data_IF_499204788267
#
_entry.id   IF_499204788267
#
_cell.length_a   1.000
_cell.length_b   1.000
_cell.length_c   1.000
_cell.angle_alpha   90.00
_cell.angle_beta   90.00
_cell.angle_gamma   90.00
#
_symmetry.space_group_name_H-M   'P 1'
#
loop_
_entity.id
_entity.type
_entity.pdbx_description
1 polymer ?
#
# COMPACT_ATOMS: atom_id res chain seq x y z
N UNK A 1 -5.83 42.88 23.80
CA UNK A 1 -6.18 42.55 22.39
C UNK A 1 -4.65 42.52 21.69
N UNK A 2 -4.18 41.16 22.10
CA UNK A 2 -2.71 40.74 20.90
C UNK A 2 -2.82 41.32 19.17
N UNK A 3 -2.43 41.86 18.61
CA UNK A 3 -2.45 42.73 17.30
C UNK A 3 -2.20 41.37 16.44
N UNK A 4 -3.01 41.98 15.46
CA UNK A 4 -2.32 40.55 14.40
C UNK A 4 -1.44 40.45 13.58
N UNK A 5 -0.63 41.81 13.52
CA UNK A 5 1.15 41.55 13.02
C UNK A 5 1.74 40.72 13.91
N UNK A 6 1.67 39.84 15.15
CA UNK A 6 2.63 39.01 15.55
C UNK A 6 2.51 37.73 15.31
N UNK A 7 1.24 37.63 14.22
CA UNK A 7 1.25 35.85 14.22
C UNK A 7 2.07 36.01 12.96
N UNK A 8 1.74 36.93 11.82
CA UNK A 8 1.98 37.23 10.68
C UNK A 8 3.83 36.91 10.56
N UNK A 9 4.55 37.98 11.72
CA UNK A 9 5.90 38.18 11.82
C UNK A 9 6.87 36.61 12.60
N UNK A 10 5.76 35.84 13.14
CA UNK A 10 6.04 34.35 13.70
C UNK A 10 6.22 33.61 12.69
N UNK A 11 5.02 33.44 11.58
CA UNK A 11 5.12 32.61 10.89
C UNK A 11 6.38 32.52 9.54
N UNK A 12 6.37 34.65 9.03
CA UNK A 12 7.72 34.84 8.53
C UNK A 12 9.07 34.21 9.19
N UNK A 13 9.16 34.58 10.76
CA UNK A 13 10.48 33.95 11.52
C UNK A 13 10.39 32.50 11.14
N UNK A 14 9.59 31.95 11.29
CA UNK A 14 9.75 30.36 11.49
C UNK A 14 9.77 29.93 10.15
N UNK A 15 9.41 30.82 8.65
CA UNK A 15 9.85 30.01 7.72
C UNK A 15 11.03 30.22 7.19
N UNK A 16 11.99 31.41 7.86
CA UNK A 16 13.06 31.60 7.97
C UNK A 16 14.48 30.88 8.48
N UNK A 17 14.00 30.61 9.76
CA UNK A 17 14.72 29.53 10.91
C UNK A 17 14.52 28.20 10.15
N UNK A 18 13.34 27.36 8.77
CA UNK A 18 13.22 26.22 8.64
C UNK A 18 14.41 25.61 7.97
N UNK A 19 15.14 25.08 7.94
CA UNK A 19 15.91 24.08 7.08
C UNK A 19 15.80 23.40 6.00
N UNK A 20 16.22 23.74 5.03
CA UNK A 20 15.13 22.85 4.05
C UNK A 20 14.73 21.37 4.22
N UNK A 21 15.44 20.68 5.47
CA UNK A 21 14.67 19.40 5.30
C UNK A 21 13.31 19.47 6.30
N UNK A 22 13.56 20.52 7.47
CA UNK A 22 12.03 20.63 7.69
C UNK A 22 10.86 21.03 7.12
N UNK A 23 10.86 22.19 5.82
CA UNK A 23 10.30 22.19 5.04
C UNK A 23 9.76 21.59 3.83
N UNK A 24 10.67 20.46 3.90
CA UNK A 24 10.42 18.86 2.91
C UNK A 24 9.51 18.26 4.09
N UNK A 25 9.81 17.95 5.38
CA UNK A 25 8.91 17.18 6.43
C UNK A 25 7.29 17.76 6.43
N UNK A 26 6.93 19.19 6.13
CA UNK A 26 5.82 19.81 6.23
C UNK A 26 5.11 19.41 4.84
N UNK A 27 5.85 19.26 3.67
CA UNK A 27 5.09 18.48 2.72
C UNK A 27 5.40 16.93 2.36
N UNK A 28 4.98 16.11 3.52
CA UNK A 28 5.29 14.57 3.09
C UNK A 28 3.51 14.52 3.14
N UNK A 29 3.25 14.06 1.75
CA UNK A 29 1.96 13.51 1.50
C UNK A 29 1.12 12.24 1.95
N UNK A 30 0.13 12.73 2.60
CA UNK A 30 -0.77 11.20 3.14
C UNK A 30 -0.92 10.99 4.62
N UNK A 31 0.52 12.22 5.68
CA UNK A 31 0.20 12.16 7.10
C UNK A 31 -0.94 11.24 7.76
N UNK A 32 -1.74 12.66 7.45
CA UNK A 32 -3.09 12.23 8.39
C UNK A 32 -3.89 11.03 7.48
N UNK A 33 -3.54 10.54 6.78
CA UNK A 33 -3.79 9.43 5.91
C UNK A 33 -3.39 8.38 6.43
N UNK A 34 -1.88 8.48 6.62
CA UNK A 34 -1.44 7.35 7.24
C UNK A 34 -1.45 6.94 8.80
N UNK A 35 -1.73 8.28 9.55
CA UNK A 35 -2.14 8.03 10.99
C UNK A 35 -3.76 7.64 11.04
N UNK A 36 -4.92 7.78 10.29
CA UNK A 36 -5.79 7.16 10.18
C UNK A 36 -6.00 5.46 9.90
N UNK A 37 -4.94 5.31 8.63
CA UNK A 37 -4.57 3.74 8.55
C UNK A 37 -3.75 2.80 9.66
N UNK A 38 -3.23 3.92 10.52
CA UNK A 38 -2.52 3.14 11.82
C UNK A 38 -3.25 3.17 12.67
N UNK A 39 -4.23 3.84 12.64
CA UNK A 39 -5.43 3.72 13.81
C UNK A 39 -6.41 2.64 13.42
N UNK A 40 -6.29 2.42 12.15
CA UNK A 40 -7.76 1.39 11.73
C UNK A 40 -6.83 0.07 11.94
N UNK A 41 -5.35 -0.27 11.67
CA UNK A 41 -4.71 -1.27 11.84
C UNK A 41 -5.02 -1.81 13.15
N UNK A 42 -4.77 -1.28 14.58
CA UNK A 42 -4.62 -0.92 15.79
C UNK A 42 -6.33 -1.55 16.19
N UNK A 43 -7.11 -1.08 15.40
CA UNK A 43 -8.39 -1.15 15.59
C UNK A 43 -8.76 -3.20 14.89
N UNK A 44 -8.04 -3.17 14.33
CA UNK A 44 -8.06 -4.97 13.59
C UNK A 44 -6.99 -5.89 14.18
N UNK A 45 -6.04 -5.06 15.01
CA UNK A 45 -5.79 -6.34 15.87
C UNK A 45 -6.38 -6.15 17.47
N UNK A 46 -7.23 -5.24 17.44
CA UNK A 46 -7.96 -5.54 18.97
C UNK A 46 -8.91 -6.49 18.60
N UNK A 47 -9.55 -6.62 17.44
CA UNK A 47 -10.55 -7.42 17.52
C UNK A 47 -10.04 -8.68 17.33
N UNK A 48 -8.79 -8.83 16.76
CA UNK A 48 -7.59 -10.56 17.02
C UNK A 48 -7.79 -10.44 18.72
N UNK A 49 -7.43 -9.80 19.44
CA UNK A 49 -7.47 -10.14 20.86
C UNK A 49 -8.60 -9.88 21.48
N UNK A 50 -9.52 -9.16 21.15
CA UNK A 50 -11.40 -9.12 21.51
C UNK A 50 -11.67 -11.20 21.40
N UNK A 51 -11.06 -11.57 20.40
CA UNK A 51 -11.30 -12.88 19.35
C UNK A 51 -10.84 -13.99 20.55
N UNK A 52 -9.59 -13.53 20.85
CA UNK A 52 -8.35 -14.50 21.72
C UNK A 52 -9.46 -14.68 23.22
N UNK A 53 -9.74 -13.52 23.91
CA UNK A 53 -9.68 -13.24 25.24
C UNK A 53 -11.47 -13.65 25.51
N UNK A 54 -12.66 -13.63 24.39
CA UNK A 54 -14.18 -13.67 24.68
C UNK A 54 -13.95 -15.36 24.09
N UNK A 55 -13.71 -15.47 22.78
CA UNK A 55 -14.06 -17.03 22.34
C UNK A 55 -12.67 -18.66 22.22
N UNK A 56 -11.16 -17.84 23.41
CA UNK A 56 -10.67 -18.26 23.40
C UNK A 56 -9.98 -19.05 22.35
N UNK A 57 -10.08 -18.72 20.98
CA UNK A 57 -9.19 -19.06 19.61
C UNK A 57 -8.24 -18.28 19.07
N UNK A 58 -6.92 -18.47 18.92
CA UNK A 58 -5.76 -17.83 18.52
C UNK A 58 -5.56 -18.01 16.85
N UNK A 59 -6.41 -18.70 16.22
CA UNK A 59 -6.22 -19.52 14.74
C UNK A 59 -5.80 -18.03 13.68
N UNK A 60 -6.43 -16.88 13.81
CA UNK A 60 -6.23 -15.54 13.21
C UNK A 60 -4.90 -14.62 13.55
N UNK A 61 -3.91 -15.24 14.29
CA UNK A 61 -2.76 -14.53 14.53
C UNK A 61 -2.02 -14.47 13.40
N UNK A 62 -1.85 -15.34 12.35
CA UNK A 62 -1.32 -14.88 10.79
C UNK A 62 -1.83 -13.74 9.94
N UNK A 63 -2.95 -12.92 10.57
CA UNK A 63 -3.41 -11.86 9.77
C UNK A 63 -2.35 -10.72 10.42
N UNK A 64 -2.31 -10.77 11.21
CA UNK A 64 -1.04 -10.06 12.30
C UNK A 64 0.07 -9.85 11.33
N UNK A 65 0.29 -10.84 11.09
CA UNK A 65 1.75 -10.87 10.52
C UNK A 65 1.46 -10.41 9.06
N UNK A 66 1.00 -10.80 8.23
CA UNK A 66 -0.07 -10.66 6.67
C UNK A 66 -0.11 -8.70 6.85
N UNK A 67 -0.31 -8.50 7.87
CA UNK A 67 -0.78 -7.02 8.10
C UNK A 67 0.86 -5.95 8.05
N UNK A 68 1.39 -6.72 9.10
CA UNK A 68 2.74 -6.07 9.14
C UNK A 68 3.73 -5.97 7.81
N UNK A 69 3.31 -7.03 7.03
CA UNK A 69 3.83 -7.41 5.92
C UNK A 69 3.20 -6.84 4.93
N UNK A 70 2.14 -6.32 4.55
CA UNK A 70 1.56 -4.99 3.91
C UNK A 70 1.88 -3.81 4.43
N UNK A 71 2.07 -3.35 5.48
CA UNK A 71 3.10 -2.21 5.56
C UNK A 71 4.06 -1.80 5.02
N UNK A 72 5.36 -2.73 4.68
CA UNK A 72 6.03 -3.05 4.14
C UNK A 72 6.68 -2.14 2.95
N UNK A 73 5.81 -1.72 2.06
CA UNK A 73 5.14 -1.38 0.97
C UNK A 73 5.05 0.16 1.17
N UNK A 74 4.43 0.27 2.02
CA UNK A 74 3.90 1.95 2.21
C UNK A 74 5.64 2.68 2.75
N UNK A 75 6.15 1.97 3.61
CA UNK A 75 7.14 1.97 4.45
C UNK A 75 8.33 2.42 3.13
N UNK A 76 8.61 1.49 2.32
CA UNK A 76 9.55 1.93 1.34
C UNK A 76 9.03 2.40 0.40
N UNK A 77 7.76 3.08 -0.18
CA UNK A 77 7.42 3.98 -1.09
C UNK A 77 7.55 5.17 -0.16
N UNK A 78 7.53 5.30 1.14
CA UNK A 78 7.88 6.65 1.67
C UNK A 78 9.39 7.03 1.74
N UNK A 79 10.25 6.06 2.05
CA UNK A 79 11.70 6.33 2.13
C UNK A 79 11.87 6.91 0.52
N UNK A 80 11.34 5.92 -0.86
CA UNK A 80 11.55 6.04 -2.16
C UNK A 80 11.25 7.67 -2.44
N UNK A 81 10.30 8.13 -1.70
CA UNK A 81 9.68 9.60 -1.90
C UNK A 81 10.50 10.53 -1.06
N UNK A 82 10.65 10.77 0.00
CA UNK A 82 11.27 11.45 0.43
C UNK A 82 13.08 11.18 0.06
N UNK A 83 13.14 10.49 -0.57
CA UNK A 83 14.70 10.33 -1.21
C UNK A 83 15.13 10.96 -2.35
N UNK A 84 14.20 10.84 -3.08
CA UNK A 84 13.66 11.33 -4.27
C UNK A 84 13.33 12.59 -4.23
N UNK A 85 13.07 13.40 -3.33
CA UNK A 85 12.82 14.66 -3.11
C UNK A 85 13.92 15.58 -2.44
N UNK A 86 14.64 15.12 -1.76
CA UNK A 86 16.12 15.36 -1.25
C UNK A 86 16.69 15.26 -2.22
N UNK A 87 17.35 14.27 -2.87
CA UNK A 87 18.30 14.43 -4.13
C UNK A 87 17.75 15.37 -5.13
N UNK A 88 16.83 16.03 -5.11
CA UNK A 88 16.74 17.41 -6.39
C UNK A 88 16.02 16.91 -7.67
N UNK A 89 15.34 15.71 -7.14
CA UNK A 89 14.92 14.49 -8.26
C UNK A 89 14.95 14.03 -9.30
N UNK A 90 16.52 13.86 -8.71
CA UNK A 90 17.46 12.35 -9.53
C UNK A 90 17.18 11.47 -9.12
N UNK A 91 17.28 10.57 -10.00
CA UNK A 91 17.00 9.08 -10.36
C UNK A 91 18.95 8.49 -10.00
N UNK A 92 19.08 8.30 -9.11
CA UNK A 92 20.49 7.21 -9.04
C UNK A 92 19.89 5.82 -8.25
N UNK A 93 21.04 4.95 -8.23
CA UNK A 93 20.91 3.86 -8.69
C UNK A 93 20.72 3.08 -6.95
N UNK A 94 20.51 4.38 -5.65
CA UNK A 94 19.91 3.79 -4.58
C UNK A 94 18.24 4.28 -5.06
N UNK A 95 18.09 4.97 -5.48
CA UNK A 95 16.29 4.45 -5.48
C UNK A 95 16.33 3.76 -6.44
N UNK A 96 16.62 3.79 -7.60
CA UNK A 96 16.28 2.46 -8.18
C UNK A 96 16.26 1.05 -7.58
N UNK A 97 16.91 0.80 -6.29
CA UNK A 97 17.26 -0.28 -5.57
C UNK A 97 15.94 -0.02 -4.57
N UNK A 98 16.12 1.25 -4.01
CA UNK A 98 14.83 0.90 -3.04
C UNK A 98 13.03 1.01 -4.01
N UNK A 99 13.43 1.47 -4.92
CA UNK A 99 12.10 1.01 -6.07
C UNK A 99 11.84 -0.80 -5.80
N UNK A 100 12.63 -1.25 -6.27
CA UNK A 100 13.00 -2.27 -6.78
C UNK A 100 12.55 -3.31 -5.51
N UNK A 101 12.79 -2.83 -4.28
CA UNK A 101 12.28 -3.52 -3.36
C UNK A 101 11.05 -3.47 -2.85
N UNK A 102 10.59 -2.33 -3.34
CA UNK A 102 9.31 -1.50 -3.00
C UNK A 102 8.34 -2.97 -4.44
N UNK A 103 8.81 -2.91 -5.38
CA UNK A 103 8.27 -3.80 -6.19
C UNK A 103 8.08 -5.50 -5.81
N UNK A 104 8.95 -5.78 -5.19
CA UNK A 104 9.20 -6.92 -4.93
C UNK A 104 8.17 -7.28 -3.21
N UNK A 105 8.35 -6.43 -2.31
CA UNK A 105 7.33 -6.33 -1.08
C UNK A 105 5.62 -6.15 -1.62
N UNK A 106 5.34 -5.44 -2.45
CA UNK A 106 4.05 -4.62 -3.55
C UNK A 106 3.14 -5.86 -3.21
N UNK A 107 3.31 -7.21 -3.66
CA UNK A 107 1.85 -7.89 -3.53
C UNK A 107 1.63 -8.24 -2.29
N UNK A 108 2.22 -8.19 -1.28
CA UNK A 108 2.46 -8.70 0.57
C UNK A 108 1.25 -7.76 0.94
N UNK A 109 0.93 -5.95 -0.17
CA UNK A 109 -0.60 -5.48 0.30
C UNK A 109 -1.88 -5.84 0.31
N UNK A 110 -1.85 -6.15 -1.61
CA UNK A 110 -3.09 -6.49 -1.67
C UNK A 110 -3.31 -7.99 -1.34
N UNK A 111 -2.14 -8.73 -1.03
CA UNK A 111 -2.20 -10.23 -0.69
C UNK A 111 -3.33 -10.91 0.48
N UNK A 112 -3.50 -9.81 1.93
CA UNK A 112 -4.81 -10.22 2.66
C UNK A 112 -5.91 -10.26 2.12
N UNK A 113 -6.09 -10.01 0.83
CA UNK A 113 -7.50 -10.15 0.11
C UNK A 113 -7.88 -11.61 -0.37
N UNK A 114 -6.29 -12.09 -0.30
CA UNK A 114 -6.31 -13.64 -0.75
C UNK A 114 -6.47 -14.44 0.71
N UNK A 115 -6.41 -13.87 1.69
CA UNK A 115 -6.61 -14.99 2.99
C UNK A 115 -8.02 -15.22 3.65
N UNK A 116 -9.25 -14.96 2.75
CA UNK A 116 -10.25 -14.87 2.88
C UNK A 116 -10.75 -16.54 2.55
N UNK A 117 -9.61 -17.30 1.61
CA UNK A 117 -9.47 -18.71 1.49
C UNK A 117 -9.50 -19.71 2.72
N UNK A 118 -9.25 -18.51 3.58
CA UNK A 118 -8.66 -19.24 5.30
C UNK A 118 -10.31 -19.10 6.15
N UNK A 119 -11.87 -18.42 5.84
CA UNK A 119 -12.56 -17.85 6.22
C UNK A 119 -13.11 -19.71 6.08
N UNK A 120 -13.68 -19.93 7.27
CA UNK A 120 -14.20 -21.17 7.82
C UNK A 120 -14.98 -21.33 9.30
N UNK A 121 -16.42 -21.41 8.82
CA UNK A 121 -17.14 -21.90 10.02
C UNK A 121 -16.64 -22.58 11.23
N UNK A 122 -16.47 -22.04 12.09
CA UNK A 122 -16.02 -22.53 13.27
C UNK A 122 -16.64 -22.46 14.46
N UNK A 123 -16.90 -24.09 15.37
CA UNK A 123 -18.07 -24.09 16.77
C UNK A 123 -17.68 -22.98 17.76
N UNK A 124 -18.22 -22.17 18.08
CA UNK A 124 -19.06 -21.13 18.96
C UNK A 124 -18.61 -19.79 18.19
N UNK A 125 -17.75 -19.40 16.94
CA UNK A 125 -17.83 -18.54 16.91
C UNK A 125 -18.86 -18.15 15.40
N UNK A 126 -19.52 -16.92 15.54
CA UNK A 126 -20.34 -16.43 14.66
C UNK A 126 -19.64 -15.58 13.79
N UNK A 127 -19.79 -16.87 12.71
CA UNK A 127 -19.42 -16.41 11.24
C UNK A 127 -19.10 -15.21 10.81
N UNK A 128 -20.07 -14.31 11.02
CA UNK A 128 -20.27 -13.16 10.62
C UNK A 128 -19.22 -11.79 11.29
N UNK A 129 -18.63 -12.80 12.99
CA UNK A 129 -17.57 -12.08 12.88
C UNK A 129 -16.07 -12.45 13.05
N UNK A 130 -15.66 -13.44 11.99
CA UNK A 130 -14.79 -13.73 11.28
C UNK A 130 -14.56 -12.65 10.00
N UNK A 131 -15.82 -12.96 9.19
CA UNK A 131 -15.86 -11.96 7.95
C UNK A 131 -15.39 -10.41 8.17
N UNK A 132 -16.20 -9.90 9.01
CA UNK A 132 -15.60 -8.57 9.76
C UNK A 132 -14.03 -8.80 10.10
N UNK A 133 -13.67 -9.61 10.99
CA UNK A 133 -12.16 -9.30 10.80
C UNK A 133 -11.32 -9.31 9.60
N UNK A 134 -11.70 -10.23 8.49
CA UNK A 134 -10.45 -10.83 7.47
C UNK A 134 -10.94 -9.63 6.70
N UNK A 135 -12.44 -8.74 6.69
CA UNK A 135 -13.09 -7.32 6.05
C UNK A 135 -11.65 -6.67 6.67
N UNK A 136 -11.58 -6.15 7.49
CA UNK A 136 -10.83 -5.33 8.44
C UNK A 136 -9.41 -5.54 8.26
N UNK A 137 -8.84 -6.30 7.92
CA UNK A 137 -7.08 -6.66 7.88
C UNK A 137 -7.21 -6.61 6.36
N UNK A 138 -8.11 -6.49 5.38
CA UNK A 138 -8.11 -6.95 4.17
C UNK A 138 -8.18 -5.47 3.41
N UNK A 139 -8.98 -5.00 4.01
CA UNK A 139 -9.00 -3.32 3.46
C UNK A 139 -7.68 -2.59 4.16
N UNK A 140 -7.13 -2.81 5.06
CA UNK A 140 -5.93 -2.41 5.67
C UNK A 140 -4.91 -2.41 4.86
N UNK A 141 -4.86 -3.54 4.42
CA UNK A 141 -3.46 -4.20 3.30
C UNK A 141 -3.75 -3.13 2.15
N UNK A 142 -5.34 -3.49 1.44
CA UNK A 142 -5.58 -2.70 -0.05
C UNK A 142 -5.13 -1.30 0.43
N UNK A 143 -5.54 -0.72 1.50
CA UNK A 143 -5.13 0.58 1.61
C UNK A 143 -3.57 1.02 1.41
N UNK A 144 -3.05 0.39 2.68
CA UNK A 144 -1.43 0.36 2.14
C UNK A 144 -0.87 -0.03 1.28
N UNK A 145 -1.32 -0.47 0.26
CA UNK A 145 -1.19 -0.97 -1.29
C UNK A 145 -1.41 0.57 -1.91
N UNK A 146 -2.65 1.21 -1.96
CA UNK A 146 -3.19 1.69 -2.66
C UNK A 146 -1.98 3.45 -2.71
N UNK A 147 -1.63 3.59 -1.08
CA UNK A 147 -0.96 4.70 -0.77
C UNK A 147 0.20 4.91 -1.35
N UNK A 148 1.13 3.68 -1.06
CA UNK A 148 2.64 2.98 -1.46
C UNK A 148 2.41 3.31 -2.92
N UNK A 149 1.66 2.34 -3.76
CA UNK A 149 1.71 2.53 -5.27
C UNK A 149 1.33 4.16 -5.71
N UNK A 150 0.64 5.12 -5.37
CA UNK A 150 0.65 6.56 -5.65
C UNK A 150 1.52 7.19 -5.12
N UNK A 151 2.56 6.84 -4.37
CA UNK A 151 3.91 7.70 -3.78
C UNK A 151 4.72 7.51 -4.83
N UNK A 152 4.96 6.40 -5.42
CA UNK A 152 5.51 5.68 -6.50
C UNK A 152 5.26 6.42 -7.72
N UNK A 153 3.41 6.66 -8.22
CA UNK A 153 3.36 6.96 -9.21
C UNK A 153 3.52 8.33 -9.62
N UNK A 154 3.39 9.43 -8.48
CA UNK A 154 4.13 10.24 -8.11
C UNK A 154 5.36 10.80 -8.44
N UNK A 155 6.49 10.14 -7.98
CA UNK A 155 8.27 9.84 -8.81
C UNK A 155 7.92 10.35 -10.09
N UNK A 156 7.55 9.13 -10.71
CA UNK A 156 7.62 8.80 -11.92
C UNK A 156 6.32 9.71 -13.00
N UNK A 157 5.53 9.81 -12.61
CA UNK A 157 5.02 11.46 -13.00
C UNK A 157 5.51 12.71 -13.06
N UNK A 158 6.32 13.10 -11.66
CA UNK A 158 7.01 14.36 -11.76
C UNK A 158 8.69 14.00 -12.58
N UNK A 159 9.21 12.93 -12.90
CA UNK A 159 10.43 12.34 -13.77
C UNK A 159 9.99 12.39 -14.69
N UNK A 160 9.06 12.19 -15.42
CA UNK A 160 8.80 12.16 -16.78
C UNK A 160 7.02 12.31 -17.19
N UNK A 161 5.63 11.52 -17.19
CA UNK A 161 4.93 12.15 -17.40
C UNK A 161 3.62 11.60 -17.40
N UNK A 162 2.36 12.04 -17.21
CA UNK A 162 1.29 10.88 -16.76
C UNK A 162 1.12 10.02 -16.88
N UNK A 163 1.10 9.95 -18.63
CA UNK A 163 0.87 9.44 -19.19
C UNK A 163 1.94 8.23 -18.45
N UNK A 164 3.12 7.85 -19.05
CA UNK A 164 4.02 7.22 -18.17
C UNK A 164 3.73 6.55 -17.14
N UNK A 165 3.12 7.40 -15.85
CA UNK A 165 2.53 7.39 -14.37
C UNK A 165 1.60 6.19 -14.59
N UNK A 166 0.59 6.32 -15.23
CA UNK A 166 -0.60 5.38 -15.75
C UNK A 166 0.34 4.31 -16.32
N UNK A 167 0.61 3.86 -17.63
CA UNK A 167 1.39 2.87 -17.94
C UNK A 167 1.73 1.86 -17.26
N UNK A 168 3.28 2.51 -16.18
CA UNK A 168 3.75 1.81 -15.35
C UNK A 168 2.75 1.43 -14.21
N UNK A 169 1.62 1.91 -13.31
CA UNK A 169 0.71 1.54 -12.78
C UNK A 169 0.13 0.46 -13.71
N UNK A 170 -0.36 0.29 -14.57
CA UNK A 170 -0.81 -1.20 -15.23
C UNK A 170 -0.23 -2.27 -15.51
N UNK A 171 0.71 -1.83 -15.89
CA UNK A 171 2.21 -3.07 -15.81
C UNK A 171 2.19 -3.62 -14.80
N UNK A 172 2.15 -2.88 -13.28
CA UNK A 172 2.46 -3.66 -12.32
C UNK A 172 1.15 -3.84 -11.06
N UNK A 173 0.37 -3.77 -11.97
CA UNK A 173 -1.30 -5.05 -11.69
C UNK A 173 -0.94 -6.32 -11.68
N UNK A 174 -0.51 -6.55 -13.02
CA UNK A 174 -0.40 -8.38 -12.99
C UNK A 174 1.18 -8.81 -12.56
N UNK A 175 2.12 -8.03 -12.49
CA UNK A 175 3.53 -8.30 -11.62
C UNK A 175 2.85 -8.37 -10.15
N UNK A 176 2.28 -7.52 -9.95
CA UNK A 176 1.53 -7.94 -8.59
C UNK A 176 0.67 -8.82 -8.03
N UNK A 177 0.14 -9.01 -9.09
CA UNK A 177 -0.85 -10.46 -8.92
C UNK A 177 -0.12 -11.91 -9.07
N UNK A 178 0.72 -11.71 -9.87
CA UNK A 178 1.28 -13.24 -10.54
C UNK A 178 2.27 -13.30 -8.46
N UNK A 179 3.02 -12.45 -8.12
CA UNK A 179 3.86 -12.18 -7.17
C UNK A 179 1.97 -12.39 -5.69
N UNK A 180 1.18 -12.64 -5.34
CA UNK A 180 0.13 -13.02 -4.82
C UNK A 180 -0.25 -14.54 -4.77
N UNK A 181 -0.18 -14.98 -6.41
CA UNK A 181 -0.03 -16.08 -6.84
C UNK A 181 1.43 -16.92 -6.12
N UNK A 182 2.05 -16.51 -6.51
CA UNK A 182 3.21 -17.38 -6.04
C UNK A 182 3.52 -17.23 -4.49
N UNK A 183 3.03 -16.49 -3.68
CA UNK A 183 2.73 -16.40 -2.21
C UNK A 183 1.24 -17.22 -1.77
N UNK A 184 0.42 -17.09 -2.58
CA UNK A 184 -0.67 -18.08 -1.96
C UNK A 184 -0.52 -19.59 -2.86
N UNK A 185 -0.14 -19.74 -3.45
CA UNK A 185 0.01 -21.38 -3.88
C UNK A 185 0.81 -22.08 -3.94
N UNK A 186 2.02 -21.57 -4.07
CA UNK A 186 3.74 -22.08 -3.68
C UNK A 186 4.36 -21.66 -2.81
N UNK A 187 3.94 -20.88 -1.59
CA UNK A 187 4.43 -20.33 -0.27
C UNK A 187 6.02 -19.24 -1.03
N UNK A 188 6.02 -18.72 -1.82
CA UNK A 188 7.11 -17.97 -2.22
C UNK A 188 6.78 -16.82 -1.39
N UNK A 189 7.89 -16.34 -0.06
CA UNK A 189 8.12 -14.94 0.11
C UNK A 189 9.16 -14.21 -0.42
N UNK A 190 8.20 -13.03 -0.07
CA UNK A 190 9.59 -11.81 -0.88
C UNK A 190 10.50 -11.77 -0.62
N UNK A 191 11.03 -12.56 0.68
CA UNK A 191 12.66 -12.70 1.24
C UNK A 191 12.76 -13.68 0.78
N UNK A 192 12.40 -14.49 0.46
CA UNK A 192 13.38 -16.24 -0.35
C UNK A 192 13.92 -15.70 -1.69
N UNK A 193 13.72 -14.68 -2.36
CA UNK A 193 14.74 -14.00 -3.40
C UNK A 193 16.18 -14.12 -2.85
N UNK A 194 16.11 -13.76 -1.54
CA UNK A 194 17.28 -13.42 -0.53
C UNK A 194 18.16 -15.17 -0.35
N UNK A 195 16.86 -16.40 0.06
CA UNK A 195 17.80 -17.12 0.79
C UNK A 195 18.10 -18.18 -0.68
N UNK A 196 16.83 -18.66 -1.42
CA UNK A 196 16.90 -19.61 -2.73
C UNK A 196 16.60 -18.75 -4.02
N UNK A 197 17.63 -17.55 -4.91
CA UNK A 197 16.70 -16.81 -5.49
C UNK A 197 17.02 -17.76 -7.23
N UNK A 198 17.64 -18.75 -7.52
CA UNK A 198 17.71 -19.66 -8.58
C UNK A 198 16.41 -20.34 -8.86
N UNK A 199 16.07 -21.23 -7.20
CA UNK A 199 15.07 -22.18 -7.46
C UNK A 199 13.48 -21.29 -7.69
N UNK A 200 13.60 -19.49 -6.71
CA UNK A 200 12.54 -19.23 -7.09
C UNK A 200 12.35 -18.17 -8.57
N UNK A 201 13.43 -17.64 -9.14
CA UNK A 201 13.56 -17.87 -10.19
C UNK A 201 12.61 -18.61 -11.60
N UNK A 202 13.37 -20.33 -10.97
CA UNK A 202 13.08 -21.08 -11.66
C UNK A 202 11.64 -21.27 -11.90
N UNK A 203 11.02 -21.89 -10.41
CA UNK A 203 9.73 -22.02 -10.14
C UNK A 203 8.60 -20.89 -11.09
N UNK A 204 8.84 -19.67 -10.73
CA UNK A 204 8.54 -18.49 -11.27
C UNK A 204 7.90 -18.41 -12.83
N UNK A 205 9.67 -18.86 -13.19
CA UNK A 205 9.68 -19.06 -15.12
C UNK A 205 8.54 -20.06 -15.50
N UNK A 206 8.84 -21.54 -14.97
CA UNK A 206 8.01 -22.57 -15.12
C UNK A 206 6.44 -21.87 -15.06
N UNK A 207 5.99 -21.14 -14.06
CA UNK A 207 4.50 -20.82 -14.00
C UNK A 207 4.27 -19.83 -14.84
N UNK A 208 4.86 -18.61 -15.17
CA UNK A 208 5.07 -18.09 -16.41
C UNK A 208 4.56 -18.75 -17.82
N UNK A 209 5.14 -19.68 -17.91
CA UNK A 209 4.89 -19.95 -19.41
C UNK A 209 3.58 -21.04 -19.10
N UNK A 210 2.85 -21.39 -18.57
CA UNK A 210 1.80 -22.00 -18.08
C UNK A 210 0.55 -21.04 -18.04
N UNK A 211 0.99 -19.85 -18.02
CA UNK A 211 -0.31 -18.32 -17.94
C UNK A 211 -1.21 -18.81 -19.07
N UNK A 212 -0.84 -19.19 -20.18
CA UNK A 212 -1.77 -19.31 -21.25
C UNK A 212 -2.54 -20.82 -21.70
N UNK A 213 -2.13 -21.70 -20.63
CA UNK A 213 -2.12 -23.17 -20.98
C UNK A 213 -3.04 -23.15 -19.78
N UNK A 214 -3.09 -22.83 -18.78
CA UNK A 214 -3.84 -22.86 -17.22
C UNK A 214 -4.94 -22.08 -17.40
N UNK A 215 -6.06 -21.95 -17.50
CA UNK A 215 -7.25 -21.08 -17.92
C UNK A 215 -7.44 -20.35 -16.35
N UNK A 216 -7.06 -21.37 -14.88
CA UNK A 216 -7.51 -20.91 -13.48
C UNK A 216 -6.09 -19.58 -13.45
N UNK A 217 -4.72 -20.06 -13.68
CA UNK A 217 -4.27 -19.53 -13.48
C UNK A 217 -4.36 -17.88 -13.91
N UNK A 218 -4.84 -17.83 -15.23
CA UNK A 218 -4.96 -16.59 -16.35
C UNK A 218 -6.10 -16.02 -15.73
N UNK A 219 -7.04 -16.64 -15.65
CA UNK A 219 -8.40 -16.36 -14.72
C UNK A 219 -7.84 -15.56 -13.34
N UNK A 220 -7.50 -15.84 -12.31
CA UNK A 220 -6.64 -15.47 -11.00
C UNK A 220 -6.00 -14.67 -11.28
N UNK A 221 -4.90 -14.50 -12.31
CA UNK A 221 -3.96 -13.49 -12.55
C UNK A 221 -4.57 -11.55 -12.99
N UNK A 222 -6.04 -11.82 -13.90
CA UNK A 222 -6.35 -11.56 -15.01
C UNK A 222 -7.70 -10.52 -14.05
N UNK A 223 -8.38 -11.50 -12.85
CA UNK A 223 -8.99 -10.76 -11.43
C UNK A 223 -8.78 -10.37 -10.78
N UNK A 224 -7.62 -10.34 -10.37
CA UNK A 224 -6.62 -9.99 -9.13
C UNK A 224 -6.71 -8.60 -9.85
N UNK A 225 -5.35 -8.49 -10.89
CA UNK A 225 -5.08 -7.61 -11.31
C UNK A 225 -6.27 -6.28 -11.74
N UNK A 226 -7.34 -6.66 -12.18
CA UNK A 226 -8.39 -5.55 -12.64
C UNK A 226 -9.11 -5.33 -11.24
N UNK A 227 -9.10 -6.19 -10.21
CA UNK A 227 -9.73 -5.63 -8.83
C UNK A 227 -8.23 -4.53 -8.14
N UNK A 228 -7.12 -4.77 -8.23
CA UNK A 228 -6.50 -3.58 -7.79
C UNK A 228 -6.21 -2.68 -8.19
N UNK A 229 -6.49 -2.80 -9.35
CA UNK A 229 -6.69 -1.74 -10.47
C UNK A 229 -7.81 -0.60 -9.97
N UNK A 230 -8.59 -1.33 -10.45
CA UNK A 230 -10.94 -0.99 -9.94
C UNK A 230 -10.21 -0.14 -8.76
N UNK A 231 -9.88 -1.16 -7.24
CA UNK A 231 -9.74 -0.24 -5.78
C UNK A 231 -8.64 1.08 -6.19
N UNK A 232 -7.91 0.99 -6.71
CA UNK A 232 -6.56 2.21 -6.85
C UNK A 232 -7.57 3.58 -7.77
N UNK A 233 -8.46 3.60 -8.66
CA UNK A 233 -8.86 4.43 -9.41
C UNK A 233 -9.78 4.95 -8.57
N UNK A 234 -10.81 4.27 -8.19
CA UNK A 234 -11.57 4.21 -7.27
C UNK A 234 -11.10 5.38 -6.04
N UNK A 235 -10.44 4.68 -5.55
CA UNK A 235 -9.94 5.73 -4.30
C UNK A 235 -9.03 6.54 -4.87
N UNK A 236 -8.64 6.68 -5.61
CA UNK A 236 -7.58 8.22 -6.00
C UNK A 236 -8.72 8.94 -6.65
N UNK A 237 -9.73 8.39 -7.31
CA UNK A 237 -10.96 9.64 -8.14
C UNK A 237 -11.82 10.17 -6.43
N UNK A 238 -12.01 9.38 -5.73
CA UNK A 238 -12.80 10.00 -4.40
C UNK A 238 -12.17 10.93 -3.73
N UNK A 239 -10.99 11.06 -3.76
CA UNK A 239 -9.62 12.10 -3.13
C UNK A 239 -9.71 12.92 -3.55
N UNK A 240 -9.52 12.76 -5.23
CA UNK A 240 -9.91 14.23 -5.80
C UNK A 240 -11.35 14.72 -5.85
N UNK A 241 -12.48 14.39 -5.72
CA UNK A 241 -13.59 14.91 -6.03
C UNK A 241 -13.56 15.75 -4.38
N UNK A 242 -13.01 15.69 -2.93
CA UNK A 242 -13.23 16.30 -2.11
C UNK A 242 -11.91 17.15 -2.28
N UNK A 243 -10.81 17.56 -3.26
CA UNK A 243 -10.42 18.55 -3.30
C UNK A 243 -10.88 19.81 -4.55
N UNK A 244 -11.80 19.09 -5.78
CA UNK A 244 -12.12 20.22 -6.30
C UNK A 244 -13.16 21.08 -5.81
N UNK A 245 -14.17 19.91 -5.00
CA UNK A 245 -15.30 20.96 -4.33
C UNK A 245 -15.05 21.37 -3.47
N UNK A 246 -13.87 21.82 -2.58
CA UNK A 246 -13.19 22.68 -1.58
C UNK A 246 -12.42 23.92 -2.61
N UNK A 247 -12.22 23.93 -3.95
CA UNK A 247 -11.36 24.45 -4.40
C UNK A 247 -12.83 25.77 -4.75
N UNK A 248 -13.37 25.68 -5.58
CA UNK A 248 -14.74 25.96 -5.75
C UNK A 248 -15.33 26.78 -4.50
N UNK A 249 -15.37 25.73 -3.36
CA UNK A 249 -16.24 26.78 -1.94
C UNK A 249 -15.49 27.58 -1.93
N UNK A 250 -14.10 27.85 -2.25
CA UNK A 250 -13.42 29.58 -2.04
C UNK A 250 -13.27 29.95 -2.60
N UNK A 251 -13.79 29.73 -4.09
CA UNK A 251 -13.94 30.84 -5.15
C UNK A 251 -14.93 31.92 -5.02
N UNK A 252 -16.18 31.10 -4.70
CA UNK A 252 -17.36 31.68 -4.24
C UNK A 252 -17.47 32.51 -3.04
N UNK A 253 -16.62 32.43 -2.63
CA UNK A 253 -16.41 33.44 -1.35
C UNK A 253 -15.45 34.47 -1.60
#
# INVERSE_FOLDING_TARGET
VPSPSGHAERRQAFSLVATPKMKLLHKIPFKRQVLILLFSCFLSISLIEFKVIYFKNKYNYFLIWNLILALVPLGLAYISFVYYFMRKRKIDIILILIIFFWLLFFPNAPYIVSDFIHLKPKKGIPIWFDILLFYSFSWNGMLSGIMSLRLIQIIIQDKFNVFIGWMIIILIMPLASFGIYLGRFYRWNSWDVLNDPIIMLQDSFKIFLKIYSNSNLFNFLSMMSLGILTAYILVISLAHLSIDHYSKIKLDK
#
